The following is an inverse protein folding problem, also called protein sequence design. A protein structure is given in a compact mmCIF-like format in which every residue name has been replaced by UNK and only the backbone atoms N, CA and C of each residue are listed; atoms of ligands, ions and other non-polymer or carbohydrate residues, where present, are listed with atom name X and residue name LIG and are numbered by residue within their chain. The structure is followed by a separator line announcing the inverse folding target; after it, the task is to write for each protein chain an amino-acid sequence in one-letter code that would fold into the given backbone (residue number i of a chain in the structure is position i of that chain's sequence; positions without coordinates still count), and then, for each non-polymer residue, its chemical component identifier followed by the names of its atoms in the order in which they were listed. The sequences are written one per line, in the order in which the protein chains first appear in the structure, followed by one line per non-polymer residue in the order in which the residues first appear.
data_IF_948334804262
#
_entry.id   IF_948334804262
#
_cell.length_a   1.000
_cell.length_b   1.000
_cell.length_c   1.000
_cell.angle_alpha   90.00
_cell.angle_beta   90.00
_cell.angle_gamma   90.00
#
_symmetry.space_group_name_H-M   'P 1'
#
loop_
_entity.id
_entity.type
_entity.pdbx_description
1 polymer ?
#
# COMPACT_ATOMS: atom_id res chain seq x y z
N UNK A 1 10.81 -3.95 -9.82
CA UNK A 1 12.18 -3.65 -9.48
C UNK A 1 13.17 -2.22 -10.15
N UNK A 2 12.29 -2.12 -11.28
CA UNK A 2 12.83 -0.83 -11.78
C UNK A 2 12.14 0.53 -11.74
N UNK A 3 10.82 0.23 -11.47
CA UNK A 3 10.06 1.41 -10.57
C UNK A 3 10.70 1.94 -8.69
N UNK A 4 10.81 1.38 -8.45
CA UNK A 4 11.54 1.63 -7.05
C UNK A 4 12.72 1.66 -7.06
N UNK A 5 13.98 1.34 -8.62
CA UNK A 5 14.91 1.92 -8.50
C UNK A 5 14.56 3.19 -9.16
N UNK A 6 13.80 3.78 -10.00
CA UNK A 6 13.22 5.07 -10.27
C UNK A 6 13.24 5.73 -9.25
N UNK A 7 12.50 5.75 -8.15
CA UNK A 7 11.77 6.43 -6.81
C UNK A 7 12.88 6.74 -6.46
N UNK A 8 14.00 5.47 -6.03
CA UNK A 8 15.23 6.29 -4.95
C UNK A 8 16.72 6.89 -5.95
N UNK A 9 16.55 6.79 -6.90
CA UNK A 9 17.06 7.36 -7.95
C UNK A 9 16.55 9.13 -8.04
N UNK A 10 15.15 9.33 -8.07
CA UNK A 10 14.94 10.60 -7.73
C UNK A 10 15.26 11.25 -6.37
N UNK A 11 15.32 10.46 -5.18
CA UNK A 11 15.65 10.84 -4.04
C UNK A 11 17.37 11.02 -3.85
N UNK A 12 18.09 10.86 -4.91
CA UNK A 12 19.62 10.82 -5.18
C UNK A 12 20.36 9.95 -4.56
N UNK A 13 19.43 8.58 -4.21
CA UNK A 13 20.38 7.09 -3.83
C UNK A 13 21.28 7.19 -5.41
N UNK A 14 22.69 6.24 -5.09
CA UNK A 14 23.00 5.35 -5.45
C UNK A 14 23.01 4.06 -5.49
N UNK A 15 22.39 3.24 -6.81
CA UNK A 15 21.41 2.34 -7.18
C UNK A 15 22.16 1.65 -8.03
N UNK A 16 22.61 0.41 -7.92
CA UNK A 16 22.87 -1.20 -8.75
C UNK A 16 21.71 -1.70 -9.36
N UNK A 17 21.13 -1.88 -10.59
CA UNK A 17 20.40 -2.22 -11.09
C UNK A 17 20.45 -3.61 -11.78
N UNK A 18 20.41 -4.97 -10.83
CA UNK A 18 20.72 -6.69 -11.19
C UNK A 18 19.95 -7.31 -12.36
N UNK A 19 19.59 -7.31 -13.23
CA UNK A 19 19.04 -8.73 -13.43
C UNK A 19 20.14 -9.61 -15.07
N UNK A 20 19.27 -11.08 -14.71
CA UNK A 20 19.63 -11.84 -15.61
C UNK A 20 19.05 -11.90 -17.35
N UNK A 21 18.01 -10.86 -17.44
CA UNK A 21 17.24 -10.49 -18.09
C UNK A 21 17.34 -8.94 -18.93
N UNK A 22 19.29 -9.03 -19.71
CA UNK A 22 19.50 -8.28 -20.42
C UNK A 22 18.88 -7.41 -21.08
N UNK A 23 17.46 -7.73 -21.68
CA UNK A 23 16.14 -6.78 -22.10
C UNK A 23 15.44 -5.95 -21.36
N UNK A 24 14.85 -6.95 -20.52
CA UNK A 24 14.50 -5.89 -19.27
C UNK A 24 15.51 -5.11 -18.78
N UNK A 25 16.75 -4.73 -18.25
CA UNK A 25 17.38 -4.39 -18.39
C UNK A 25 17.87 -2.62 -19.05
N UNK A 26 17.61 -3.38 -20.67
CA UNK A 26 17.44 -2.00 -21.40
C UNK A 26 16.42 -1.64 -21.45
N UNK A 27 14.90 -2.36 -21.31
CA UNK A 27 13.95 -1.33 -20.96
C UNK A 27 13.76 -0.90 -19.54
N UNK A 28 13.94 -1.00 -18.82
CA UNK A 28 13.90 -0.54 -17.76
C UNK A 28 14.73 0.92 -17.07
N UNK A 29 14.17 1.74 -16.42
CA UNK A 29 14.66 3.11 -16.25
C UNK A 29 15.41 3.80 -17.10
N UNK A 30 14.72 3.57 -18.59
CA UNK A 30 15.76 4.53 -20.30
C UNK A 30 16.20 5.62 -19.70
N UNK A 31 15.40 6.34 -19.04
CA UNK A 31 15.49 8.22 -18.80
C UNK A 31 16.57 8.20 -17.18
N UNK A 32 17.20 7.25 -16.33
CA UNK A 32 17.49 7.18 -15.26
C UNK A 32 19.19 6.86 -15.56
N UNK A 33 20.17 7.74 -14.80
CA UNK A 33 21.42 7.39 -14.91
C UNK A 33 21.98 6.59 -13.42
N UNK A 34 21.62 5.08 -13.70
CA UNK A 34 21.78 4.14 -13.00
C UNK A 34 22.80 3.44 -13.39
N UNK A 35 23.48 2.44 -12.40
CA UNK A 35 23.98 1.38 -12.81
C UNK A 35 23.23 0.00 -13.35
N UNK A 36 23.55 -0.47 -14.27
CA UNK A 36 22.91 -1.15 -14.79
C UNK A 36 23.95 -2.89 -15.24
N UNK A 37 23.92 -3.64 -13.81
CA UNK A 37 24.33 -4.91 -14.16
C UNK A 37 23.72 -6.35 -15.08
N UNK A 38 24.46 -6.96 -15.74
CA UNK A 38 23.61 -8.20 -16.53
C UNK A 38 24.35 -9.19 -15.65
N UNK A 39 23.45 -10.11 -14.52
CA UNK A 39 24.01 -11.48 -14.22
C UNK A 39 22.86 -11.76 -13.41
N UNK A 40 23.82 -13.06 -12.59
CA UNK A 40 22.40 -13.93 -11.78
C UNK A 40 23.04 -13.51 -10.18
N UNK A 41 21.67 -12.28 -9.77
CA UNK A 41 21.44 -12.48 -8.80
C UNK A 41 22.24 -13.06 -7.17
N UNK A 42 21.99 -14.41 -7.66
CA UNK A 42 22.41 -15.87 -6.96
C UNK A 42 24.24 -16.08 -7.32
N UNK A 43 24.73 -14.84 -7.82
CA UNK A 43 26.29 -15.53 -7.97
C UNK A 43 26.67 -14.86 -6.93
N UNK A 44 28.02 -15.35 -6.32
CA UNK A 44 28.76 -14.93 -5.36
C UNK A 44 29.75 -14.09 -5.84
N UNK A 45 30.12 -14.45 -7.02
CA UNK A 45 31.45 -13.62 -7.63
C UNK A 45 30.71 -12.50 -8.15
N UNK A 46 29.30 -12.91 -8.97
CA UNK A 46 28.62 -10.94 -9.50
C UNK A 46 28.81 -10.53 -8.48
N UNK A 47 27.60 -11.10 -7.30
CA UNK A 47 27.54 -10.02 -6.11
C UNK A 47 28.75 -8.74 -5.52
N UNK A 48 29.89 -9.81 -5.42
CA UNK A 48 31.20 -8.98 -5.32
C UNK A 48 31.73 -7.99 -6.21
N UNK A 49 31.05 -8.22 -7.36
CA UNK A 49 31.52 -7.46 -9.14
C UNK A 49 30.19 -5.99 -8.87
N UNK A 50 29.39 -6.41 -8.35
CA UNK A 50 28.28 -5.26 -7.81
C UNK A 50 28.28 -4.25 -6.58
N UNK A 51 29.47 -5.14 -6.05
CA UNK A 51 29.69 -4.02 -5.06
C UNK A 51 28.99 -4.33 -3.60
N UNK A 52 28.72 -4.92 -3.32
CA UNK A 52 27.52 -5.66 -2.22
C UNK A 52 28.14 -5.79 -0.84
N UNK A 53 29.38 -5.74 -0.77
CA UNK A 53 30.34 -4.96 0.49
C UNK A 53 30.33 -4.34 1.17
N UNK A 54 29.80 -3.39 0.59
CA UNK A 54 29.56 -1.66 0.40
C UNK A 54 28.11 -1.11 0.88
N UNK A 55 27.12 -2.12 0.44
CA UNK A 55 25.44 -1.81 -0.15
C UNK A 55 24.97 -1.69 1.30
N UNK A 56 24.09 -0.63 1.22
CA UNK A 56 23.60 -0.06 2.82
C UNK A 56 22.29 -0.69 2.79
N UNK A 57 21.56 -1.63 1.64
CA UNK A 57 20.38 -2.15 1.47
C UNK A 57 20.55 -3.04 -0.07
N UNK A 58 20.15 -4.32 0.34
CA UNK A 58 19.95 -5.09 -0.49
C UNK A 58 18.84 -5.82 -1.04
N UNK A 59 18.02 -4.89 -1.79
CA UNK A 59 16.38 -5.73 -2.43
C UNK A 59 16.28 -6.63 -3.42
N UNK A 60 15.91 -7.70 -3.00
CA UNK A 60 15.21 -8.93 -4.03
C UNK A 60 14.07 -8.69 -4.37
N UNK A 61 13.67 -8.21 -5.63
CA UNK A 61 12.14 -8.01 -6.61
C UNK A 61 12.25 -8.98 -7.51
N UNK A 62 12.54 -9.94 -7.82
CA UNK A 62 12.19 -10.19 -8.79
C UNK A 62 10.81 -11.25 -8.90
N UNK A 63 10.31 -12.11 -9.56
CA UNK A 63 9.15 -12.65 -9.88
C UNK A 63 8.84 -14.26 -9.05
N UNK A 64 10.53 -14.19 -8.45
CA UNK A 64 10.77 -15.87 -8.11
C UNK A 64 11.40 -15.58 -6.65
N UNK A 65 10.46 -15.82 -5.93
CA UNK A 65 10.90 -15.42 -4.53
C UNK A 65 12.12 -16.25 -3.61
N UNK A 66 11.90 -17.54 -4.40
CA UNK A 66 13.15 -18.09 -3.68
C UNK A 66 14.33 -17.75 -3.57
N UNK A 67 14.79 -17.06 -5.36
CA UNK A 67 15.63 -16.19 -6.08
C UNK A 67 16.08 -15.15 -5.00
N UNK A 68 15.22 -14.53 -4.73
CA UNK A 68 14.81 -13.54 -4.02
C UNK A 68 15.54 -13.33 -2.82
N UNK A 69 15.17 -14.89 -1.90
CA UNK A 69 15.56 -15.04 -0.48
C UNK A 69 16.95 -15.43 -0.36
N UNK A 70 17.36 -16.35 -1.54
CA UNK A 70 18.80 -16.50 -1.63
C UNK A 70 19.81 -15.41 -1.62
N UNK A 71 19.24 -14.91 -2.94
CA UNK A 71 20.08 -13.55 -3.17
C UNK A 71 20.45 -12.50 -2.07
N UNK A 72 19.37 -12.32 -1.12
CA UNK A 72 19.46 -11.88 -0.07
C UNK A 72 20.49 -12.29 0.84
N UNK A 73 19.82 -13.59 1.35
CA UNK A 73 20.52 -14.42 2.49
C UNK A 73 22.56 -14.46 1.82
N UNK A 74 23.01 -14.41 0.41
CA UNK A 74 24.03 -14.54 -0.03
C UNK A 74 24.44 -12.79 0.31
N UNK A 75 24.02 -11.98 -0.25
CA UNK A 75 24.54 -10.50 -0.14
C UNK A 75 24.67 -10.04 1.57
N UNK A 76 23.78 -10.63 2.41
CA UNK A 76 24.35 -10.72 3.70
C UNK A 76 24.95 -10.67 4.28
N UNK A 77 26.02 -12.33 3.87
CA UNK A 77 27.11 -12.48 4.12
C UNK A 77 28.04 -12.04 3.16
N UNK A 78 27.89 -11.65 2.42
CA UNK A 78 28.72 -10.49 1.25
C UNK A 78 28.83 -9.18 2.26
N UNK A 79 28.36 -8.93 2.91
CA UNK A 79 28.32 -7.48 3.62
C UNK A 79 27.53 -6.22 4.21
N UNK A 80 26.15 -6.78 2.97
CA UNK A 80 25.10 -5.70 2.81
C UNK A 80 24.58 -5.27 3.88
N UNK A 81 24.13 -4.56 4.62
CA UNK A 81 23.52 -3.91 6.08
C UNK A 81 22.03 -4.41 6.20
N UNK A 82 21.46 -4.33 5.02
CA UNK A 82 20.34 -4.49 5.64
C UNK A 82 19.56 -4.99 4.03
N UNK A 83 18.68 -6.27 4.15
CA UNK A 83 18.67 -7.29 3.11
C UNK A 83 16.97 -7.06 2.90
N UNK A 84 16.58 -6.85 1.88
CA UNK A 84 14.91 -7.35 1.85
C UNK A 84 14.91 -7.86 0.35
N UNK A 85 13.64 -9.23 1.09
CA UNK A 85 13.00 -9.88 0.00
C UNK A 85 11.52 -9.88 -0.24
N UNK A 86 11.08 -9.90 -1.23
CA UNK A 86 9.41 -10.24 -1.82
C UNK A 86 9.66 -11.36 -1.98
N UNK A 87 7.92 -11.97 -0.78
CA UNK A 87 8.28 -13.32 -0.74
C UNK A 87 6.46 -13.59 -1.56
N UNK A 88 6.26 -14.80 -1.95
CA UNK A 88 4.54 -15.27 -2.26
C UNK A 88 4.09 -15.79 -1.70
N UNK A 89 4.54 -16.60 -0.26
CA UNK A 89 3.72 -17.21 0.49
C UNK A 89 3.43 -16.07 1.75
N UNK A 90 2.60 -16.32 2.02
CA UNK A 90 1.99 -15.54 3.22
C UNK A 90 2.23 -16.49 4.32
N UNK A 91 2.45 -17.22 4.59
CA UNK A 91 3.30 -18.47 5.64
C UNK A 91 4.11 -17.98 6.24
N UNK A 92 5.22 -16.94 5.39
CA UNK A 92 6.81 -16.45 5.72
C UNK A 92 6.13 -15.38 6.32
N UNK A 93 4.90 -14.78 6.34
CA UNK A 93 4.57 -13.09 7.50
C UNK A 93 3.94 -13.83 8.57
N UNK A 94 4.06 -15.03 8.87
CA UNK A 94 3.92 -15.29 10.40
C UNK A 94 5.44 -14.88 11.10
N UNK A 95 5.00 -14.31 12.27
CA UNK A 95 6.17 -14.25 13.67
C UNK A 95 6.83 -14.45 13.73
N UNK A 96 6.85 -16.18 13.60
CA UNK A 96 7.81 -16.74 14.15
C UNK A 96 8.74 -17.14 12.77
N UNK A 97 7.88 -17.38 11.31
CA UNK A 97 8.69 -17.56 10.06
C UNK A 97 9.74 -16.03 9.60
N UNK A 98 9.34 -14.57 10.00
CA UNK A 98 10.22 -13.54 10.08
C UNK A 98 11.32 -13.94 10.92
N UNK A 99 11.20 -14.21 12.09
CA UNK A 99 12.19 -14.04 12.83
C UNK A 99 13.28 -15.50 12.43
N UNK A 100 12.87 -16.47 11.97
CA UNK A 100 13.77 -17.59 11.12
C UNK A 100 14.54 -17.13 10.39
N UNK A 101 13.80 -16.54 9.13
CA UNK A 101 14.43 -15.42 8.06
C UNK A 101 15.08 -14.26 8.43
N UNK A 102 15.09 -13.47 9.63
CA UNK A 102 15.99 -13.08 10.04
C UNK A 102 17.40 -13.39 10.37
N UNK A 103 17.55 -14.30 11.14
CA UNK A 103 18.64 -15.16 11.57
C UNK A 103 19.30 -15.63 10.19
N UNK A 104 18.64 -16.21 9.28
CA UNK A 104 19.33 -16.32 7.79
C UNK A 104 19.80 -15.00 7.06
N UNK A 105 19.69 -13.86 7.57
CA UNK A 105 20.07 -12.59 7.17
C UNK A 105 19.21 -11.98 6.32
N UNK A 106 18.06 -12.10 6.35
CA UNK A 106 16.68 -11.43 6.09
C UNK A 106 16.07 -10.31 6.33
N UNK A 107 16.48 -9.07 6.60
CA UNK A 107 16.09 -8.53 7.74
C UNK A 107 14.70 -7.96 7.60
N UNK A 108 13.63 -7.90 6.28
CA UNK A 108 12.28 -7.58 5.90
C UNK A 108 12.22 -8.52 4.87
N UNK A 109 10.97 -9.38 5.36
CA UNK A 109 10.25 -9.92 3.98
C UNK A 109 8.50 -8.79 3.84
N UNK A 110 8.46 -9.17 2.66
CA UNK A 110 7.73 -8.11 1.80
C UNK A 110 6.66 -8.95 1.06
N UNK A 111 5.51 -9.01 1.38
CA UNK A 111 4.16 -9.64 0.83
C UNK A 111 3.23 -8.95 0.22
N UNK A 112 3.59 -8.83 -1.51
CA UNK A 112 2.63 -7.42 -1.66
C UNK A 112 1.50 -6.77 -1.72
N UNK A 113 0.68 -8.49 -1.66
CA UNK A 113 -0.81 -8.83 -1.95
C UNK A 113 -1.43 -8.39 -0.45
N UNK A 114 -0.44 -8.61 0.65
CA UNK A 114 -1.22 -8.27 2.02
C UNK A 114 -0.94 -6.52 2.20
N UNK A 115 -0.18 -5.86 1.99
CA UNK A 115 0.20 -4.67 1.71
C UNK A 115 -1.09 -4.21 1.17
N UNK A 116 -1.14 -4.33 -0.01
CA UNK A 116 -2.39 -3.69 -0.73
C UNK A 116 -3.46 -4.16 0.16
N UNK A 117 -3.97 -5.53 0.49
CA UNK A 117 -4.45 -5.64 1.23
C UNK A 117 -5.65 -4.76 2.38
N UNK A 118 -4.43 -4.42 3.18
CA UNK A 118 -4.27 -3.63 3.85
C UNK A 118 -4.67 -2.22 3.86
N UNK A 119 -4.04 -1.56 2.60
CA UNK A 119 -4.09 -0.18 2.26
C UNK A 119 -5.61 -0.44 1.48
N UNK A 120 -6.14 -1.06 1.03
CA UNK A 120 -7.93 -1.13 0.80
C UNK A 120 -8.53 -1.44 1.92
N UNK A 121 -8.40 -1.54 3.11
CA UNK A 121 -9.08 -2.07 3.98
C UNK A 121 -9.06 -0.78 4.87
N UNK A 122 -8.01 -0.53 4.75
CA UNK A 122 -7.47 1.46 5.25
C UNK A 122 -8.81 2.46 4.81
N UNK A 123 -8.65 2.50 3.07
CA UNK A 123 -9.56 3.00 2.43
C UNK A 123 -11.02 2.62 2.23
N UNK A 124 -11.15 1.65 2.78
CA UNK A 124 -13.06 1.17 2.76
C UNK A 124 -13.48 1.20 4.24
N UNK A 125 -12.23 1.51 5.16
CA UNK A 125 -12.83 1.25 7.03
C UNK A 125 -12.76 3.45 7.43
N UNK A 126 -11.72 3.92 6.80
CA UNK A 126 -12.23 5.14 6.47
C UNK A 126 -12.18 6.21 5.41
N UNK A 127 -12.92 6.11 4.44
CA UNK A 127 -13.30 6.69 3.14
C UNK A 127 -13.00 8.26 2.90
N UNK A 128 -13.18 9.22 4.54
CA UNK A 128 -12.52 10.42 4.69
C UNK A 128 -11.20 10.98 4.65
N UNK A 129 -10.51 9.45 4.84
CA UNK A 129 -8.83 9.89 4.76
C UNK A 129 -8.15 9.28 3.77
N UNK A 130 -7.31 10.06 3.37
CA UNK A 130 -6.76 9.76 1.61
C UNK A 130 -5.28 8.57 2.18
N UNK A 131 -4.74 8.87 3.28
CA UNK A 131 -3.67 8.22 3.86
C UNK A 131 -3.95 8.23 5.88
N UNK A 132 -3.30 7.45 6.21
CA UNK A 132 -3.16 6.81 7.25
C UNK A 132 -2.23 5.92 7.90
N UNK A 133 -1.69 6.59 8.90
CA UNK A 133 -0.52 5.87 9.99
C UNK A 133 -0.92 5.80 11.58
N UNK A 134 -0.66 4.84 12.15
CA UNK A 134 -0.71 4.69 13.17
C UNK A 134 1.22 4.33 13.98
N UNK A 135 0.99 5.51 14.92
CA UNK A 135 2.08 5.46 15.48
C UNK A 135 2.09 4.95 17.23
N UNK A 136 3.63 5.07 17.92
CA UNK A 136 3.50 4.40 19.17
C UNK A 136 2.54 3.34 19.38
N UNK A 137 1.90 2.27 18.89
CA UNK A 137 1.38 1.13 18.77
C UNK A 137 -0.35 1.91 19.29
N UNK A 138 -0.45 2.59 18.00
CA UNK A 138 -1.94 3.34 18.29
C UNK A 138 -2.09 4.34 19.00
N UNK A 139 -1.21 4.70 19.66
CA UNK A 139 -1.48 5.87 20.66
C UNK A 139 -1.45 7.19 19.76
N UNK A 140 -0.72 7.75 18.66
CA UNK A 140 -0.98 9.10 17.86
C UNK A 140 -0.78 8.47 16.35
N UNK A 141 -1.93 9.14 16.14
CA UNK A 141 -2.09 8.85 14.36
C UNK A 141 -1.92 10.18 13.65
N UNK A 142 -1.07 10.04 12.43
CA UNK A 142 -1.09 10.65 11.35
C UNK A 142 -1.68 10.43 10.30
N UNK A 143 -2.87 11.22 10.03
CA UNK A 143 -3.59 10.96 8.46
C UNK A 143 -3.48 12.29 7.54
N UNK A 144 -3.77 12.24 6.50
CA UNK A 144 -3.97 13.12 5.56
C UNK A 144 -5.87 13.80 4.83
N UNK A 145 -5.99 14.62 4.70
CA UNK A 145 -7.43 14.71 4.31
C UNK A 145 -6.71 15.23 2.97
N UNK A 146 -7.83 15.43 1.95
CA UNK A 146 -7.94 16.35 0.67
C UNK A 146 -9.24 17.37 1.46
N UNK A 147 -8.53 18.87 0.69
CA UNK A 147 -9.50 19.74 0.76
C UNK A 147 -10.62 19.89 -0.05
N UNK A 148 -11.63 20.02 -0.23
CA UNK A 148 -12.95 19.75 -1.25
C UNK A 148 -13.57 21.10 -1.28
N UNK A 149 -14.22 21.62 -2.25
CA UNK A 149 -14.56 22.86 -2.40
C UNK A 149 -15.81 23.36 -1.15
N UNK A 150 -16.39 22.04 -0.51
CA UNK A 150 -17.47 22.46 0.26
C UNK A 150 -16.68 22.75 1.74
N UNK A 151 -15.51 22.55 1.64
CA UNK A 151 -14.81 22.76 2.97
C UNK A 151 -14.73 24.35 3.61
N UNK A 152 -15.19 24.69 4.54
CA UNK A 152 -14.95 26.12 5.34
C UNK A 152 -13.50 26.65 5.75
N UNK A 153 -12.88 25.59 5.96
CA UNK A 153 -11.24 26.05 5.85
C UNK A 153 -10.46 26.42 4.72
N UNK A 154 -10.96 26.24 3.56
CA UNK A 154 -10.22 26.99 2.42
C UNK A 154 -10.36 28.27 2.29
N UNK A 155 -9.04 28.83 2.34
CA UNK A 155 -8.15 30.18 1.97
C UNK A 155 -8.53 30.74 3.95
N UNK A 156 -8.14 30.31 4.69
CA UNK A 156 -8.08 30.19 5.71
C UNK A 156 -6.87 29.94 6.39
N UNK A 157 -6.11 30.70 7.25
CA UNK A 157 -4.62 30.77 7.76
C UNK A 157 -4.79 29.81 8.21
N UNK A 158 -3.72 28.92 8.77
CA UNK A 158 -3.53 28.01 10.04
C UNK A 158 -3.70 28.33 11.47
N UNK A 159 -3.67 29.61 11.83
CA UNK A 159 -3.78 29.97 12.77
C UNK A 159 -5.36 30.54 13.14
N UNK A 160 -5.69 30.54 12.65
CA UNK A 160 -7.72 30.45 12.55
C UNK A 160 -7.80 29.34 12.66
N UNK A 161 -7.84 28.02 12.64
CA UNK A 161 -7.96 26.83 12.39
C UNK A 161 -7.47 25.62 13.40
N UNK A 162 -5.94 26.15 13.93
CA UNK A 162 -5.70 25.46 15.05
C UNK A 162 -4.93 26.74 15.91
N UNK A 163 -4.53 26.33 16.88
CA UNK A 163 -4.13 26.52 18.31
C UNK A 163 -3.20 25.45 18.76
N UNK A 164 -2.20 26.07 19.67
CA UNK A 164 -1.36 25.25 20.05
C UNK A 164 -2.21 24.48 21.31
N UNK A 165 -3.37 24.38 21.46
CA UNK A 165 -3.99 23.75 22.84
C UNK A 165 -5.28 23.31 22.37
N UNK A 166 -5.24 23.29 21.00
CA UNK A 166 -6.05 22.26 20.27
C UNK A 166 -5.54 20.99 20.13
N UNK A 167 -6.70 19.79 20.27
CA UNK A 167 -6.05 17.77 20.50
C UNK A 167 -5.47 17.86 19.00
N UNK A 168 -5.51 18.54 17.96
CA UNK A 168 -4.48 18.19 16.59
C UNK A 168 -3.52 19.17 16.32
N UNK A 169 -2.86 19.01 15.56
CA UNK A 169 -1.77 19.46 15.02
C UNK A 169 -1.58 19.36 13.17
N UNK A 170 -1.90 20.10 12.48
CA UNK A 170 -1.60 20.36 10.83
C UNK A 170 0.05 20.13 10.96
N UNK A 171 1.11 19.11 10.16
CA UNK A 171 2.16 18.77 10.68
C UNK A 171 2.82 19.03 8.94
N UNK A 172 1.89 18.82 8.24
CA UNK A 172 2.10 19.20 6.54
C UNK A 172 0.85 19.45 5.64
N UNK A 173 1.43 19.92 4.66
CA UNK A 173 0.18 20.02 3.28
C UNK A 173 1.30 20.18 2.27
N UNK A 174 0.89 19.00 1.04
CA UNK A 174 1.33 18.42 0.08
C UNK A 174 0.39 19.26 -1.14
N UNK A 175 0.77 20.32 -1.87
CA UNK A 175 0.42 21.42 -2.85
C UNK A 175 0.95 21.03 -4.21
N UNK A 176 0.71 20.37 -5.40
CA UNK A 176 0.90 20.16 -6.81
C UNK A 176 2.30 19.85 -6.14
N UNK A 177 1.98 18.58 -5.79
CA UNK A 177 3.07 17.76 -5.51
C UNK A 177 4.73 17.90 -4.16
N UNK A 178 4.66 19.31 -4.21
CA UNK A 178 5.36 19.97 -3.14
C UNK A 178 5.19 19.70 -1.82
N UNK A 179 5.72 19.50 -0.62
CA UNK A 179 5.48 19.83 1.32
C UNK A 179 5.62 20.95 1.29
N UNK A 180 4.88 21.27 1.89
CA UNK A 180 4.90 22.45 2.42
C UNK A 180 4.95 22.91 4.30
N UNK A 181 5.93 23.20 4.73
CA UNK A 181 5.54 23.07 6.79
C UNK A 181 4.79 24.02 6.79
N UNK A 182 3.30 23.81 7.54
CA UNK A 182 2.69 24.83 7.71
C UNK A 182 3.32 25.94 8.73
N UNK A 183 3.33 27.63 8.45
CA UNK A 183 3.03 28.45 9.39
C UNK A 183 1.58 28.89 9.93
N UNK A 184 1.65 29.68 11.00
CA UNK A 184 0.75 30.69 11.23
C UNK A 184 -0.18 31.15 10.40
N UNK A 185 0.16 32.17 9.33
CA UNK A 185 0.05 32.78 7.95
C UNK A 185 -0.29 31.76 6.93
N UNK A 186 0.28 30.52 6.70
CA UNK A 186 -0.27 29.43 5.73
C UNK A 186 -1.76 29.25 5.36
N UNK A 187 -2.25 29.71 4.53
CA UNK A 187 -3.58 28.93 4.25
C UNK A 187 -3.59 28.14 3.16
N UNK A 188 -4.97 27.51 3.93
CA UNK A 188 -5.25 25.86 2.65
C UNK A 188 -5.80 26.43 1.67
N UNK A 189 -5.52 25.74 0.74
CA UNK A 189 -6.45 25.53 -0.61
C UNK A 189 -6.88 24.45 -0.90
N UNK A 190 -7.57 24.55 -1.84
CA UNK A 190 -8.52 23.50 -2.88
C UNK A 190 -7.79 22.71 -3.34
N UNK A 191 -7.94 21.70 -3.03
CA UNK A 191 -6.62 20.82 -3.67
C UNK A 191 -5.68 20.03 -2.57
N UNK A 192 -5.38 20.90 -2.03
CA UNK A 192 -4.03 20.22 -0.98
C UNK A 192 -4.90 19.23 -0.34
N UNK A 193 -3.33 18.26 0.14
CA UNK A 193 -3.70 16.92 1.24
C UNK A 193 -2.89 17.67 2.28
N UNK A 194 -3.62 18.03 3.56
CA UNK A 194 -3.28 18.48 4.54
C UNK A 194 -2.82 17.15 5.54
N UNK A 195 -2.08 17.25 5.94
CA UNK A 195 -1.58 16.17 6.74
C UNK A 195 -1.63 16.38 8.40
N UNK A 196 -2.46 15.98 9.00
CA UNK A 196 -3.16 15.95 10.79
C UNK A 196 -2.93 14.98 11.43
N UNK A 197 -2.04 15.71 12.85
CA UNK A 197 -1.66 14.14 14.01
C UNK A 197 -2.51 15.08 14.86
N UNK A 198 -3.52 13.51 15.25
CA UNK A 198 -3.97 13.99 16.59
C UNK A 198 -3.91 12.16 17.24
N UNK A 199 -4.62 11.99 18.42
CA UNK A 199 -4.95 10.97 19.32
C UNK A 199 -6.17 10.62 19.21
N UNK A 200 -5.89 9.10 19.20
CA UNK A 200 -7.31 8.32 18.80
C UNK A 200 -8.90 8.74 19.37
N UNK A 201 -8.99 9.14 20.67
CA UNK A 201 -10.04 9.96 21.08
C UNK A 201 -10.32 11.00 20.47
N UNK A 202 -9.66 11.79 19.90
CA UNK A 202 -10.34 13.17 19.66
C UNK A 202 -9.78 13.33 17.72
N UNK A 203 -9.99 11.95 17.27
CA UNK A 203 -10.93 12.02 15.41
C UNK A 203 -12.19 12.95 15.18
N UNK A 204 -13.05 12.75 15.95
CA UNK A 204 -14.51 12.69 15.46
C UNK A 204 -14.55 14.53 15.38
N UNK A 205 -13.64 15.04 16.61
CA UNK A 205 -13.43 15.88 16.71
C UNK A 205 -12.69 16.78 15.37
N UNK A 206 -11.61 16.14 15.02
CA UNK A 206 -10.55 16.68 13.69
C UNK A 206 -11.56 15.94 12.71
N UNK A 207 -12.59 15.48 12.61
CA UNK A 207 -13.61 15.53 11.23
C UNK A 207 -14.15 16.37 11.21
N UNK A 208 -14.77 16.21 12.56
CA UNK A 208 -15.69 18.08 12.37
C UNK A 208 -15.39 19.46 11.81
N UNK A 209 -13.87 19.37 12.04
CA UNK A 209 -13.10 20.97 12.00
C UNK A 209 -12.76 20.46 10.48
N UNK A 210 -12.59 19.08 9.91
CA UNK A 210 -12.15 19.40 8.07
C UNK A 210 -13.68 18.90 7.62
N UNK A 211 -14.68 19.20 8.07
CA UNK A 211 -16.18 18.87 7.01
C UNK A 211 -16.08 17.51 6.59
N UNK A 212 -15.75 16.12 7.29
CA UNK A 212 -15.39 14.79 7.12
C UNK A 212 -16.30 13.96 8.24
N UNK A 213 -17.40 15.00 8.87
CA UNK A 213 -18.17 14.11 9.92
C UNK A 213 -19.56 13.60 8.95
N UNK A 214 -20.41 14.13 7.86
CA UNK A 214 -20.65 13.62 7.18
C UNK A 214 -20.47 12.46 5.72
N UNK A 215 -19.17 12.10 5.99
CA UNK A 215 -18.38 11.36 4.60
C UNK A 215 -19.20 9.73 5.61
N UNK A 216 -20.00 9.12 4.92
CA UNK A 216 -20.54 7.57 5.45
C UNK A 216 -19.30 7.02 5.25
N UNK A 217 -19.28 6.01 6.58
CA UNK A 217 -19.01 4.77 6.42
C UNK A 217 -19.05 3.42 5.61
N UNK A 218 -18.60 3.06 5.28
CA UNK A 218 -18.68 1.81 3.78
C UNK A 218 -19.48 0.75 4.72
N UNK A 219 -20.56 0.30 4.11
CA UNK A 219 -21.45 -1.15 4.92
C UNK A 219 -21.54 -2.01 4.23
N UNK A 220 -21.42 -1.70 2.64
CA UNK A 220 -21.12 -2.97 1.87
C UNK A 220 -20.11 -2.65 0.81
N UNK A 221 -19.36 -3.53 0.45
CA UNK A 221 -18.56 -3.71 -0.54
C UNK A 221 -18.42 -4.69 -1.62
N UNK A 222 -17.67 -4.47 -2.85
CA UNK A 222 -18.20 -5.39 -3.91
C UNK A 222 -16.88 -5.38 -4.27
N UNK A 223 -16.33 -6.70 -4.30
CA UNK A 223 -15.33 -7.15 -4.77
C UNK A 223 -15.35 -7.83 -6.15
N UNK A 224 -14.42 -7.21 -7.28
CA UNK A 224 -14.56 -7.58 -8.92
C UNK A 224 -12.98 -8.82 -8.84
N UNK A 225 -13.19 -10.01 -9.03
CA UNK A 225 -11.96 -10.59 -8.55
C UNK A 225 -11.89 -11.33 -7.84
N UNK A 226 -11.17 -12.86 -6.86
CA UNK A 226 -10.88 -13.53 -5.98
C UNK A 226 -9.63 -13.58 -6.27
N UNK A 227 -8.76 -12.72 -6.05
CA UNK A 227 -7.46 -12.86 -5.88
C UNK A 227 -7.27 -12.87 -4.45
N UNK A 228 -5.96 -13.25 -3.94
CA UNK A 228 -5.11 -13.44 -2.97
C UNK A 228 -5.37 -12.00 -1.91
N UNK A 229 -5.27 -10.62 -3.10
CA UNK A 229 -5.63 -9.49 -2.33
C UNK A 229 -7.16 -9.14 -1.98
N UNK A 230 -7.73 -9.68 -2.08
CA UNK A 230 -9.55 -10.37 -2.10
C UNK A 230 -9.74 -10.83 -0.70
N UNK A 231 -8.98 -12.28 -0.78
CA UNK A 231 -8.60 -12.83 0.59
C UNK A 231 -8.82 -12.63 1.62
N UNK A 232 -7.21 -11.67 1.63
CA UNK A 232 -6.67 -11.09 2.57
C UNK A 232 -6.86 -9.71 2.72
N UNK A 233 -7.86 -8.81 2.12
CA UNK A 233 -8.50 -7.70 2.54
C UNK A 233 -10.31 -8.45 3.31
N UNK A 234 -10.45 -9.33 2.97
CA UNK A 234 -12.06 -10.07 3.38
C UNK A 234 -11.53 -10.72 4.94
N UNK A 235 -10.95 -10.82 5.21
CA UNK A 235 -10.37 -11.41 6.35
C UNK A 235 -9.71 -10.76 7.69
N UNK A 236 -9.20 -9.05 6.88
CA UNK A 236 -9.12 -8.06 7.57
C UNK A 236 -9.97 -7.12 8.24
N UNK A 237 -11.28 -7.03 7.14
CA UNK A 237 -11.90 -6.17 7.39
C UNK A 237 -13.08 -6.30 8.27
N UNK A 238 -13.41 -5.11 9.20
CA UNK A 238 -14.52 -5.22 10.08
C UNK A 238 -15.83 -5.90 9.66
N UNK A 239 -16.26 -6.78 10.94
CA UNK A 239 -16.77 -7.58 11.05
C UNK A 239 -18.24 -7.51 10.27
N UNK A 240 -18.86 -6.21 10.54
CA UNK A 240 -20.03 -5.22 10.29
C UNK A 240 -20.07 -4.51 8.73
N UNK A 241 -18.48 -4.54 7.75
CA UNK A 241 -18.91 -4.66 6.77
C UNK A 241 -19.27 -6.31 6.12
N UNK A 242 -20.60 -5.77 5.19
CA UNK A 242 -21.23 -6.72 4.44
C UNK A 242 -19.87 -6.82 2.87
N UNK A 243 -19.51 -7.87 2.65
CA UNK A 243 -18.94 -7.84 1.28
C UNK A 243 -19.24 -9.08 0.08
N UNK A 244 -19.55 -8.54 -1.25
CA UNK A 244 -19.83 -9.15 -2.17
C UNK A 244 -18.73 -9.41 -2.92
N UNK A 245 -18.26 -11.24 -3.17
CA UNK A 245 -17.34 -11.03 -4.18
C UNK A 245 -17.58 -11.78 -5.58
N UNK A 246 -17.46 -10.98 -6.92
CA UNK A 246 -17.71 -11.24 -7.77
C UNK A 246 -16.87 -12.31 -8.50
N UNK A 247 -16.39 -13.57 -8.93
CA UNK A 247 -15.37 -14.27 -9.39
C UNK A 247 -15.76 -14.74 -10.73
N UNK A 248 -15.24 -14.79 -11.56
CA UNK A 248 -15.68 -15.88 -13.29
C UNK A 248 -15.22 -17.00 -13.06
N UNK A 249 -14.19 -17.14 -12.41
CA UNK A 249 -12.82 -18.35 -12.76
C UNK A 249 -13.78 -19.52 -11.13
N UNK A 250 -14.28 -20.79 -11.57
CA UNK A 250 -14.60 -21.52 -10.99
C UNK A 250 -14.07 -22.06 -9.96
N UNK A 251 -12.84 -22.30 -9.64
CA UNK A 251 -12.13 -23.26 -8.96
C UNK A 251 -11.13 -21.70 -7.97
N UNK A 252 -11.10 -20.42 -8.96
CA UNK A 252 -10.91 -19.12 -7.35
C UNK A 252 -12.09 -18.64 -6.71
N UNK A 253 -13.20 -18.97 -7.35
CA UNK A 253 -14.47 -18.90 -6.93
C UNK A 253 -14.35 -19.84 -5.68
N UNK A 254 -14.14 -21.14 -5.99
CA UNK A 254 -14.22 -22.26 -4.71
C UNK A 254 -13.00 -21.63 -3.25
N UNK A 255 -11.55 -21.53 -4.37
CA UNK A 255 -10.82 -20.59 -3.20
C UNK A 255 -10.99 -19.79 -2.53
N UNK A 256 -11.79 -18.97 -2.84
CA UNK A 256 -12.30 -17.66 -2.24
C UNK A 256 -13.78 -18.35 -1.23
N UNK A 257 -14.33 -18.96 -1.64
CA UNK A 257 -15.51 -20.31 -0.57
C UNK A 257 -14.71 -20.34 0.55
N UNK A 258 -13.49 -21.52 0.35
CA UNK A 258 -12.70 -22.03 1.60
C UNK A 258 -12.04 -20.80 2.40
N UNK A 259 -11.76 -19.90 1.69
CA UNK A 259 -10.84 -18.59 2.72
C UNK A 259 -11.41 -17.73 3.73
N UNK A 260 -13.16 -17.53 2.72
CA UNK A 260 -14.07 -16.53 3.74
C UNK A 260 -14.25 -17.05 5.09
N UNK A 261 -14.21 -16.54 6.19
CA UNK A 261 -14.84 -16.94 7.41
C UNK A 261 -15.99 -16.55 7.90
N UNK A 262 -16.45 -15.34 7.40
CA UNK A 262 -17.48 -14.60 8.18
C UNK A 262 -18.91 -14.56 6.79
N UNK A 263 -20.04 -14.94 8.17
CA UNK A 263 -20.92 -15.19 7.31
C UNK A 263 -21.94 -14.27 6.46
N UNK A 264 -21.37 -13.02 6.54
CA UNK A 264 -22.12 -12.02 5.83
C UNK A 264 -21.46 -11.93 4.34
N UNK A 265 -20.20 -12.84 4.08
CA UNK A 265 -19.14 -12.41 2.97
C UNK A 265 -20.14 -13.63 2.15
N UNK A 266 -20.50 -12.55 0.97
CA UNK A 266 -21.36 -13.73 -0.40
C UNK A 266 -20.41 -14.04 -1.47
N UNK A 267 -20.26 -14.66 -2.36
CA UNK A 267 -19.56 -15.14 -3.65
C UNK A 267 -20.55 -15.34 -4.67
N UNK A 268 -20.60 -14.85 -5.44
CA UNK A 268 -21.32 -14.85 -6.76
C UNK A 268 -20.27 -15.63 -8.27
N UNK A 269 -21.06 -16.36 -9.01
CA UNK A 269 -19.89 -16.49 -9.92
C UNK A 269 -20.93 -16.02 -11.14
N UNK A 270 -19.20 -15.13 -11.98
CA UNK A 270 -20.01 -13.84 -13.17
C UNK A 270 -18.88 -13.17 -13.43
N UNK A 271 -19.25 -12.22 -14.36
CA UNK A 271 -18.66 -10.86 -15.09
C UNK A 271 -18.47 -9.72 -13.97
N UNK A 272 -18.40 -9.66 -13.35
CA UNK A 272 -18.27 -8.10 -12.42
C UNK A 272 -18.39 -6.85 -13.30
N UNK A 273 -18.31 -7.22 -14.67
CA UNK A 273 -18.44 -6.09 -15.64
C UNK A 273 -19.58 -6.38 -16.71
N UNK A 274 -20.93 -6.94 -16.10
CA UNK A 274 -22.11 -7.14 -17.18
C UNK A 274 -23.00 -6.57 -15.96
N UNK A 275 -23.22 -5.27 -16.43
CA UNK A 275 -24.31 -4.42 -15.64
C UNK A 275 -25.39 -5.27 -15.30
N UNK A 276 -25.95 -6.13 -16.22
CA UNK A 276 -27.09 -6.97 -15.96
C UNK A 276 -27.06 -7.48 -14.45
N UNK A 277 -26.01 -8.28 -14.55
CA UNK A 277 -25.56 -9.26 -13.73
C UNK A 277 -25.52 -8.12 -12.36
N UNK A 278 -24.61 -7.30 -12.17
CA UNK A 278 -24.56 -6.15 -11.15
C UNK A 278 -26.09 -6.03 -10.17
N UNK A 279 -26.87 -5.67 -11.81
CA UNK A 279 -28.50 -5.02 -11.42
C UNK A 279 -29.06 -6.29 -10.58
N UNK A 280 -28.90 -7.63 -11.53
CA UNK A 280 -30.16 -8.50 -10.53
C UNK A 280 -29.63 -9.48 -9.00
N UNK A 281 -28.53 -9.05 -9.14
CA UNK A 281 -27.64 -9.27 -8.01
C UNK A 281 -28.04 -8.53 -6.56
N UNK A 282 -28.89 -7.14 -7.27
CA UNK A 282 -28.47 -6.23 -6.40
C UNK A 282 -27.18 -5.28 -5.73
N UNK A 283 -26.19 -5.32 -6.34
CA UNK A 283 -24.58 -5.05 -6.08
C UNK A 283 -25.00 -3.46 -6.75
N UNK A 284 -26.09 -2.62 -6.89
CA UNK A 284 -26.08 -1.49 -7.46
C UNK A 284 -26.12 -0.76 -6.02
N UNK A 285 -26.43 -1.14 -4.66
CA UNK A 285 -26.58 -0.57 -3.47
C UNK A 285 -25.04 -1.08 -2.47
N UNK A 286 -24.04 -0.98 -3.27
CA UNK A 286 -22.81 -1.24 -3.27
C UNK A 286 -22.31 0.55 -2.38
N UNK A 287 -21.76 0.78 -1.17
CA UNK A 287 -21.19 2.18 -0.77
C UNK A 287 -19.68 1.83 -1.71
N UNK A 288 -18.92 1.04 -1.51
CA UNK A 288 -17.44 0.47 -2.39
C UNK A 288 -17.17 -0.09 -3.33
N UNK A 289 -17.14 -0.17 -4.43
CA UNK A 289 -16.38 -0.89 -5.45
C UNK A 289 -14.77 -1.10 -5.73
N UNK A 290 -14.04 -2.77 -5.32
CA UNK A 290 -12.93 -3.01 -5.57
C UNK A 290 -12.46 -3.67 -6.52
N UNK A 291 -12.10 -3.32 -7.53
CA UNK A 291 -11.28 -3.98 -8.64
C UNK A 291 -9.83 -4.48 -8.58
N UNK A 292 -9.81 -5.96 -8.28
CA UNK A 292 -8.76 -6.23 -7.59
C UNK A 292 -8.45 -7.96 -8.54
N UNK A 293 -8.72 -7.96 -9.84
CA UNK A 293 -8.74 -8.42 -10.98
C UNK A 293 -6.94 -8.79 -10.80
N UNK A 294 -6.03 -9.33 -11.40
CA UNK A 294 -4.88 -9.90 -12.23
C UNK A 294 -4.20 -8.99 -13.33
N UNK A 295 -5.72 -8.70 -14.01
CA UNK A 295 -5.87 -7.99 -15.45
C UNK A 295 -5.97 -6.51 -15.49
N UNK A 296 -5.36 -5.31 -15.34
CA UNK A 296 -5.23 -4.10 -15.23
C UNK A 296 -6.07 -4.00 -16.13
N UNK A 297 -6.19 -3.75 -17.28
CA UNK A 297 -7.48 -3.67 -18.23
C UNK A 297 -8.57 -3.70 -17.79
N UNK A 298 -9.05 -4.64 -16.80
CA UNK A 298 -9.99 -5.13 -16.07
C UNK A 298 -10.61 -4.24 -15.39
N UNK A 299 -9.68 -3.70 -14.64
CA UNK A 299 -9.89 -2.91 -13.20
C UNK A 299 -9.74 -1.88 -13.78
N UNK A 300 -10.29 -1.17 -15.06
CA UNK A 300 -9.99 0.30 -15.37
C UNK A 300 -11.60 0.00 -15.72
#
# INVERSE_FOLDING_TARGET
GSHLATLLNQDKHNIVLISDNEQALKTACIHEDLLKMSGAPTSISFLREAGVEDCDLFVGVTPDESRNMTSCMLAKQLGAKKCVARVDSIEYMEAENQEFFRKLGIDSLIYPELLVANEINHLISRPWARQWWEMQSGKLLLFAVVMREDCELIDKPISEISSPEDPFHITAIKRNGVTIIPHGETSIRLGDLVFVMTRPEHIQFVRHIFDKENIPEAKRVVYMGGSDITIHSLNSLPKNISTWVVERNPDKEKAVHRAITHAKNQVYSGDARDLSFLNDEGIRKADVFVAATKNTESNI
#
